data_IF_551370837666
#
_entry.id   IF_551370837666
#
_cell.length_a   1.000
_cell.length_b   1.000
_cell.length_c   1.000
_cell.angle_alpha   90.00
_cell.angle_beta   90.00
_cell.angle_gamma   90.00
#
_symmetry.space_group_name_H-M   'P 1'
#
loop_
_entity.id
_entity.type
_entity.pdbx_description
1 polymer ?
#
# COMPACT_ATOMS: atom_id res chain seq x y z
N UNK A 1 -16.38 8.92 -21.75
CA UNK A 1 -15.17 8.42 -20.09
C UNK A 1 -16.39 8.46 -19.10
N UNK A 2 -16.88 7.50 -18.46
CA UNK A 2 -17.25 7.35 -17.29
C UNK A 2 -16.78 7.19 -16.02
N UNK A 3 -16.94 7.61 -14.67
CA UNK A 3 -16.57 7.72 -13.34
C UNK A 3 -17.23 5.75 -13.12
N UNK A 4 -15.47 5.51 -12.31
CA UNK A 4 -15.65 4.03 -11.65
C UNK A 4 -15.85 4.55 -10.08
N UNK A 5 -15.57 5.20 -9.68
CA UNK A 5 -15.42 5.39 -8.21
C UNK A 5 -14.74 6.70 -8.30
N UNK A 6 -14.54 7.43 -6.89
CA UNK A 6 -13.98 8.47 -6.45
C UNK A 6 -13.63 7.90 -5.21
N UNK A 7 -12.44 9.01 -4.48
CA UNK A 7 -11.80 8.20 -3.81
C UNK A 7 -10.44 9.19 -3.82
N UNK A 8 -9.99 9.25 -1.81
CA UNK A 8 -9.04 10.05 -1.39
C UNK A 8 -7.60 9.34 -1.73
N UNK A 9 -6.52 10.96 -2.12
CA UNK A 9 -5.25 10.60 -1.56
C UNK A 9 -4.90 10.09 -0.34
N UNK A 10 -3.69 9.96 0.14
CA UNK A 10 -3.18 9.30 1.27
C UNK A 10 -1.81 9.70 1.39
N UNK A 11 -1.78 10.40 2.79
CA UNK A 11 -0.56 10.83 2.95
C UNK A 11 0.31 10.02 4.56
N UNK A 12 1.03 9.23 4.86
CA UNK A 12 1.18 8.91 6.43
C UNK A 12 3.00 9.33 6.40
N UNK A 13 3.10 10.49 7.31
CA UNK A 13 4.40 11.36 7.55
C UNK A 13 5.29 9.82 8.49
N UNK A 14 6.69 10.04 8.20
CA UNK A 14 7.85 9.00 8.33
C UNK A 14 7.43 8.86 9.63
N UNK A 15 6.81 8.41 10.97
CA UNK A 15 6.99 7.68 12.04
C UNK A 15 7.95 6.78 12.44
N UNK A 16 8.71 6.96 13.79
CA UNK A 16 9.61 5.76 14.18
C UNK A 16 8.92 4.67 14.29
N UNK A 17 9.50 3.71 13.98
CA UNK A 17 9.36 1.95 14.58
C UNK A 17 7.96 1.81 15.39
N UNK A 18 7.28 0.62 14.72
CA UNK A 18 6.76 -0.07 15.51
C UNK A 18 7.58 -1.30 15.95
N UNK A 19 7.10 -2.17 17.15
CA UNK A 19 7.78 -3.49 17.99
C UNK A 19 6.60 -3.50 17.47
N UNK A 20 6.06 -4.50 16.31
CA UNK A 20 4.99 -5.08 16.38
C UNK A 20 5.57 -6.33 15.94
N UNK A 21 5.32 -7.57 16.70
CA UNK A 21 5.86 -9.27 16.86
C UNK A 21 4.62 -10.15 15.46
N UNK A 22 3.79 -9.77 15.09
CA UNK A 22 3.56 -10.13 13.65
C UNK A 22 4.73 -9.95 12.28
N UNK A 23 4.77 -11.12 11.82
CA UNK A 23 5.75 -11.17 10.99
C UNK A 23 5.56 -10.81 9.29
N UNK A 24 4.98 -9.09 8.87
CA UNK A 24 4.73 -9.10 7.77
C UNK A 24 6.28 -9.30 7.24
N UNK A 25 6.75 -9.87 6.38
CA UNK A 25 7.90 -10.43 6.10
C UNK A 25 7.91 -9.72 4.09
N UNK A 26 8.56 -9.56 4.05
CA UNK A 26 9.09 -9.52 2.14
C UNK A 26 9.16 -11.15 1.72
N UNK A 27 8.78 -11.17 1.02
CA UNK A 27 7.94 -12.30 -0.07
C UNK A 27 8.60 -12.18 -1.33
N UNK A 28 9.48 -13.16 -1.84
CA UNK A 28 10.08 -13.12 -2.74
C UNK A 28 9.56 -14.49 -4.19
N UNK A 29 8.41 -14.69 -3.61
CA UNK A 29 7.57 -15.45 -4.48
C UNK A 29 6.12 -15.34 -4.49
N UNK A 30 6.15 -13.86 -4.79
CA UNK A 30 4.42 -13.53 -4.85
C UNK A 30 3.18 -13.94 -6.23
N UNK A 31 3.55 -15.08 -6.10
CA UNK A 31 2.80 -15.93 -7.11
C UNK A 31 3.22 -15.90 -8.78
N UNK A 32 2.21 -15.69 -9.30
CA UNK A 32 2.12 -15.70 -10.72
C UNK A 32 2.17 -14.10 -11.64
N UNK A 33 3.21 -13.74 -10.83
CA UNK A 33 3.56 -12.28 -10.86
C UNK A 33 4.62 -12.50 -11.91
N UNK A 34 4.79 -11.30 -13.10
CA UNK A 34 5.80 -11.15 -14.23
C UNK A 34 7.42 -11.02 -13.26
N UNK A 35 8.27 -12.14 -13.80
CA UNK A 35 9.90 -11.76 -13.40
C UNK A 35 10.01 -10.58 -13.42
N UNK A 36 9.79 -9.28 -14.33
CA UNK A 36 10.34 -8.03 -14.23
C UNK A 36 9.82 -7.25 -13.18
N UNK A 37 8.85 -7.69 -12.51
CA UNK A 37 8.04 -6.66 -11.29
C UNK A 37 8.75 -7.60 -10.19
N UNK A 38 9.24 -8.68 -10.29
CA UNK A 38 10.08 -9.48 -8.48
C UNK A 38 11.11 -8.99 -8.77
N UNK A 39 12.14 -9.22 -10.15
CA UNK A 39 13.27 -8.49 -9.95
C UNK A 39 13.34 -7.05 -9.91
N UNK A 40 12.40 -6.19 -9.83
CA UNK A 40 12.39 -4.35 -9.80
C UNK A 40 12.92 -4.01 -8.29
N UNK A 41 14.05 -3.88 -8.16
CA UNK A 41 14.57 -3.37 -6.81
C UNK A 41 13.85 -2.01 -6.06
N UNK A 42 12.64 -1.74 -6.61
CA UNK A 42 11.95 -0.68 -5.98
C UNK A 42 10.68 -1.17 -5.71
N UNK A 43 10.08 -2.42 -6.15
CA UNK A 43 8.98 -3.15 -6.23
C UNK A 43 8.89 -4.49 -4.73
N UNK A 44 8.14 -4.31 -3.67
CA UNK A 44 8.45 -5.26 -2.47
C UNK A 44 6.92 -6.00 -2.50
N UNK A 45 7.15 -7.39 -2.19
CA UNK A 45 5.99 -7.48 -1.53
C UNK A 45 5.81 -8.08 -0.18
N UNK A 46 5.00 -7.37 0.89
CA UNK A 46 4.75 -7.69 1.84
C UNK A 46 3.44 -8.74 2.31
N UNK A 47 3.99 -9.99 2.80
CA UNK A 47 2.93 -10.84 3.42
C UNK A 47 3.19 -11.64 5.35
N UNK A 48 1.65 -11.55 5.54
CA UNK A 48 1.86 -12.19 6.99
C UNK A 48 1.48 -13.66 6.86
N UNK A 49 1.31 -14.17 5.70
CA UNK A 49 1.27 -15.38 5.14
C UNK A 49 -0.77 -15.60 5.54
N UNK A 50 -1.13 -15.22 5.32
CA UNK A 50 -2.74 -14.64 5.24
C UNK A 50 -2.92 -14.10 4.34
N UNK A 51 -2.19 -12.64 4.15
CA UNK A 51 -2.96 -11.62 3.38
C UNK A 51 -1.59 -11.11 3.02
N UNK A 52 -1.51 -10.08 2.04
CA UNK A 52 -0.64 -9.27 1.54
C UNK A 52 -0.49 -7.59 1.09
N UNK A 53 0.54 -7.08 0.87
CA UNK A 53 0.14 -5.83 0.41
C UNK A 53 1.58 -5.99 -0.98
N UNK A 54 1.66 -4.90 -2.01
CA UNK A 54 2.77 -4.70 -2.63
C UNK A 54 3.02 -3.21 -2.12
N UNK A 55 4.48 -2.89 -1.82
CA UNK A 55 5.03 -1.71 -1.52
C UNK A 55 5.77 -1.48 -2.75
N UNK A 56 5.83 -0.20 -3.10
CA UNK A 56 6.64 0.10 -4.27
C UNK A 56 7.07 1.48 -4.17
N UNK A 57 8.31 1.80 -4.46
CA UNK A 57 9.30 2.89 -4.31
C UNK A 57 9.39 3.71 -5.54
N UNK A 58 8.89 4.89 -5.31
CA UNK A 58 8.71 5.86 -6.70
C UNK A 58 9.04 7.60 -6.08
N UNK A 59 9.62 8.30 -6.51
CA UNK A 59 9.17 10.00 -6.53
C UNK A 59 9.46 10.54 -4.65
N UNK A 60 10.43 9.63 -4.26
CA UNK A 60 10.96 9.89 -2.95
C UNK A 60 9.78 9.77 -1.60
N UNK A 61 9.00 8.76 -2.44
CA UNK A 61 7.33 7.91 -1.30
C UNK A 61 7.85 6.37 -1.61
N UNK A 62 7.09 5.75 -0.42
CA UNK A 62 6.49 4.08 -0.44
C UNK A 62 5.21 4.32 -1.30
N UNK A 63 4.97 3.67 -2.09
CA UNK A 63 3.31 3.57 -1.98
C UNK A 63 2.70 2.22 -1.91
N UNK A 64 1.76 2.05 -1.14
CA UNK A 64 1.19 0.76 -1.03
C UNK A 64 -0.39 0.31 -2.09
N UNK A 65 -0.82 -0.53 -2.14
CA UNK A 65 -1.76 -1.11 -2.96
C UNK A 65 -1.47 -2.87 -3.06
N UNK A 66 -2.92 -3.15 -3.71
CA UNK A 66 -3.13 -4.32 -3.77
C UNK A 66 -3.57 -5.15 -2.44
N UNK A 67 -3.62 -4.64 -1.34
CA UNK A 67 -3.86 -5.24 0.05
C UNK A 67 -5.32 -6.47 -0.23
N UNK A 68 -4.56 -7.84 0.29
CA UNK A 68 -5.20 -9.16 0.58
C UNK A 68 -5.78 -9.53 1.96
N UNK A 69 -6.46 -10.40 1.91
CA UNK A 69 -6.64 -10.77 3.07
C UNK A 69 -7.28 -10.15 3.86
N UNK A 70 -6.92 -9.32 5.04
CA UNK A 70 -7.86 -8.82 6.35
C UNK A 70 -7.47 -7.29 6.28
N UNK A 71 -6.79 -7.12 4.90
CA UNK A 71 -6.20 -5.94 5.13
C UNK A 71 -5.12 -5.42 5.89
N UNK A 72 -4.68 -4.07 5.16
CA UNK A 72 -3.67 -3.43 5.79
C UNK A 72 -3.79 -3.37 7.43
N UNK A 73 -2.88 -3.45 8.22
CA UNK A 73 -2.72 -3.11 9.67
C UNK A 73 -1.36 -2.39 10.05
N UNK A 74 -0.97 -2.34 11.35
CA UNK A 74 -0.05 -1.78 12.16
C UNK A 74 1.29 -2.27 11.81
N UNK A 75 1.36 -3.50 11.40
CA UNK A 75 2.15 -4.54 11.56
C UNK A 75 2.87 -4.42 10.16
N UNK A 76 2.22 -4.15 8.74
CA UNK A 76 2.16 -4.05 7.41
C UNK A 76 2.52 -2.76 7.32
N UNK A 77 2.38 -1.83 7.67
CA UNK A 77 3.08 -0.39 7.60
C UNK A 77 4.51 -0.41 8.33
N UNK A 78 4.68 -1.13 9.37
CA UNK A 78 5.66 -1.01 9.88
C UNK A 78 6.52 -2.10 8.97
N UNK A 79 6.31 -2.89 8.83
CA UNK A 79 7.20 -3.79 7.61
C UNK A 79 7.84 -2.50 6.25
N UNK A 80 6.46 -2.06 5.63
CA UNK A 80 6.82 -1.13 4.18
C UNK A 80 7.57 0.03 4.87
N UNK A 81 7.37 0.89 5.96
CA UNK A 81 8.23 1.73 6.56
C UNK A 81 9.86 1.09 6.66
N UNK A 82 9.76 -0.20 6.84
CA UNK A 82 11.18 -0.66 7.15
C UNK A 82 12.02 -0.89 5.80
N UNK A 83 11.84 -1.21 4.74
CA UNK A 83 11.72 -1.40 3.37
C UNK A 83 12.64 -0.42 2.76
N UNK A 84 12.39 1.24 2.82
CA UNK A 84 13.11 1.72 2.64
C UNK A 84 12.92 3.09 3.89
N UNK A 85 13.55 3.29 4.56
CA UNK A 85 13.82 4.22 5.61
C UNK A 85 13.64 5.61 5.26
N UNK A 86 12.81 6.51 5.83
CA UNK A 86 12.60 7.81 5.74
C UNK A 86 11.96 8.01 4.74
N UNK A 87 11.17 7.30 4.07
CA UNK A 87 9.94 7.39 3.23
C UNK A 87 8.80 7.56 3.49
N UNK A 88 7.95 8.78 3.36
CA UNK A 88 6.70 8.66 3.89
C UNK A 88 5.93 7.28 2.84
N UNK A 89 4.63 6.74 3.78
CA UNK A 89 3.80 6.07 2.72
C UNK A 89 2.87 6.97 2.02
N UNK A 90 2.45 6.88 1.03
CA UNK A 90 1.11 6.95 0.38
C UNK A 90 0.04 5.88 -0.55
N UNK A 91 -0.96 6.12 -0.74
CA UNK A 91 -1.59 5.09 -1.41
C UNK A 91 -3.02 6.30 -2.01
N UNK A 92 -4.07 5.36 -1.95
CA UNK A 92 -5.34 5.99 -2.30
C UNK A 92 -6.79 5.19 -1.79
N UNK A 93 -7.38 5.64 -0.90
CA UNK A 93 -8.73 4.41 -0.56
C UNK A 93 -9.97 5.13 -0.84
N UNK A 94 -11.32 4.80 -0.82
CA UNK A 94 -12.40 4.87 -0.51
C UNK A 94 -13.40 3.97 0.00
N UNK A 95 -14.10 4.03 0.95
CA UNK A 95 -15.26 3.16 1.82
C UNK A 95 -14.64 3.02 2.63
N UNK A 96 -14.68 1.39 3.38
CA UNK A 96 -14.16 0.81 4.23
C UNK A 96 -12.73 0.94 4.51
N UNK A 97 -11.98 0.69 3.22
CA UNK A 97 -10.60 0.97 2.97
C UNK A 97 -9.93 2.41 3.74
N UNK A 98 -10.88 3.40 2.69
CA UNK A 98 -10.52 4.97 3.48
C UNK A 98 -10.50 5.35 5.42
N UNK A 99 -11.74 4.34 5.54
CA UNK A 99 -11.80 4.30 7.07
C UNK A 99 -10.41 3.62 7.89
N UNK A 100 -9.78 2.18 7.33
CA UNK A 100 -9.22 1.76 7.54
C UNK A 100 -7.77 2.36 7.78
N UNK A 101 -7.57 2.87 6.43
CA UNK A 101 -6.21 4.06 6.61
C UNK A 101 -6.22 4.83 7.46
N UNK A 102 -7.18 5.74 7.58
CA UNK A 102 -7.18 6.74 8.20
C UNK A 102 -7.16 6.59 10.15
N UNK A 103 -7.59 5.50 10.08
CA UNK A 103 -7.27 5.03 11.77
C UNK A 103 -5.78 4.14 12.08
N UNK A 104 -5.27 4.15 10.55
CA UNK A 104 -3.52 3.81 11.06
C UNK A 104 -2.79 4.90 10.97
N UNK A 105 -3.72 5.82 11.09
CA UNK A 105 -2.63 7.48 10.74
C UNK A 105 -2.09 8.04 9.41
N UNK A 106 -2.91 7.61 8.32
CA UNK A 106 -2.87 8.36 6.83
C UNK A 106 -3.81 9.42 6.94
N UNK A 107 -3.42 10.90 6.05
CA UNK A 107 -3.94 11.66 6.55
C UNK A 107 -4.29 12.03 5.10
N UNK A 108 -5.55 12.54 4.45
CA UNK A 108 -6.02 12.72 3.03
C UNK A 108 -5.42 14.01 2.39
N UNK A 109 -4.64 13.99 1.44
CA UNK A 109 -3.97 15.07 0.76
C UNK A 109 -5.11 15.55 -0.75
N UNK A 110 -6.25 14.70 -1.07
CA UNK A 110 -7.26 15.23 -1.73
C UNK A 110 -7.64 14.46 -2.87
N UNK A 111 -8.81 14.85 -3.56
CA UNK A 111 -9.67 13.84 -4.08
C UNK A 111 -8.96 13.16 -5.24
N UNK A 112 -9.60 11.64 -5.41
CA UNK A 112 -8.99 10.88 -7.04
C UNK A 112 -10.39 10.24 -7.39
N UNK A 113 -10.08 9.98 -8.32
CA UNK A 113 -11.29 9.91 -9.61
C UNK A 113 -10.39 8.79 -10.70
N UNK A 114 -11.37 7.68 -10.62
CA UNK A 114 -10.98 6.52 -11.20
C UNK A 114 -11.88 6.95 -12.63
N UNK A 115 -11.39 6.45 -13.71
CA UNK A 115 -12.36 6.35 -14.86
C UNK A 115 -12.29 5.41 -15.90
N UNK A 116 -13.96 4.78 -16.17
CA UNK A 116 -13.41 3.85 -17.67
C UNK A 116 -13.57 4.64 -19.25
N UNK A 117 -12.79 3.85 -20.05
CA UNK A 117 -12.81 4.23 -21.17
C UNK A 117 -13.95 3.23 -21.59
N UNK A 118 -14.95 3.74 -22.37
CA UNK A 118 -15.78 1.91 -22.95
C UNK A 118 -16.81 2.36 -22.33
N UNK A 119 -18.37 1.56 -22.57
CA UNK A 119 -19.18 1.09 -22.01
C UNK A 119 -18.96 0.26 -20.98
N UNK A 120 -19.88 0.32 -19.44
CA UNK A 120 -19.61 -0.41 -18.58
C UNK A 120 -20.05 -1.83 -18.24
#
# INVERSE_FOLDING_TARGET
FHVLFEAEWLYRPVTASYDDPRAWAAVDDAGDLPKPLLDDPDVRFLSDGAGGIVANRAGGVIGLSNPSGTGLDRAAIAAAAALWPGLPLVGYAWGEELDAMLALGFEPVGPLRVWLTGEP
#
